data_IF_849265248276
#
_entry.id   IF_849265248276
#
_cell.length_a   1.000
_cell.length_b   1.000
_cell.length_c   1.000
_cell.angle_alpha   90.00
_cell.angle_beta   90.00
_cell.angle_gamma   90.00
#
_symmetry.space_group_name_H-M   'P 1'
#
loop_
_entity.id
_entity.type
_entity.pdbx_description
1 polymer ?
#
# COMPACT_ATOMS: atom_id res chain seq x y z
N UNK A 1 39.03 -58.14 -50.03
CA UNK A 1 38.85 -59.29 -50.08
C UNK A 1 38.38 -59.52 -48.86
N UNK A 2 37.39 -60.93 -48.71
CA UNK A 2 36.50 -61.42 -49.87
C UNK A 2 34.84 -61.67 -49.08
N UNK A 3 34.07 -61.42 -49.24
CA UNK A 3 32.73 -62.25 -49.44
C UNK A 3 31.98 -62.38 -47.82
N UNK A 4 30.72 -62.84 -47.70
CA UNK A 4 29.50 -62.95 -48.51
C UNK A 4 28.64 -62.29 -47.66
N UNK A 5 27.15 -62.19 -48.04
CA UNK A 5 26.55 -62.34 -49.27
C UNK A 5 25.34 -61.17 -48.72
N UNK A 6 23.92 -61.15 -49.77
CA UNK A 6 22.95 -60.45 -50.02
C UNK A 6 21.97 -61.60 -50.12
N UNK A 7 20.39 -61.53 -49.68
CA UNK A 7 19.40 -62.01 -50.06
C UNK A 7 18.03 -60.82 -49.87
N UNK A 8 17.23 -60.73 -50.77
CA UNK A 8 15.66 -60.65 -50.34
C UNK A 8 14.77 -61.51 -51.20
N UNK A 9 13.86 -60.93 -50.26
CA UNK A 9 12.11 -60.91 -51.02
C UNK A 9 11.16 -60.35 -50.81
N UNK A 10 10.68 -59.80 -51.74
CA UNK A 10 9.18 -59.18 -51.74
C UNK A 10 8.57 -59.91 -51.90
N UNK A 11 7.28 -60.59 -51.80
CA UNK A 11 6.20 -59.85 -51.08
C UNK A 11 5.16 -60.49 -51.13
N UNK A 12 4.04 -60.18 -49.98
CA UNK A 12 2.16 -60.34 -50.16
C UNK A 12 1.51 -60.01 -49.30
N UNK A 13 0.36 -58.76 -49.61
CA UNK A 13 -0.24 -58.27 -48.21
C UNK A 13 -1.67 -59.10 -48.50
N UNK A 14 -1.99 -59.44 -47.35
CA UNK A 14 -3.97 -59.14 -47.14
C UNK A 14 -3.95 -58.79 -45.40
N UNK A 15 -4.92 -57.67 -45.88
CA UNK A 15 -5.38 -56.83 -44.44
C UNK A 15 -6.43 -57.75 -43.73
N UNK A 16 -6.66 -57.12 -42.60
CA UNK A 16 -8.22 -56.73 -41.78
C UNK A 16 -7.41 -55.73 -40.58
N UNK A 17 -8.41 -54.87 -40.24
CA UNK A 17 -8.46 -54.06 -39.07
C UNK A 17 -9.30 -54.66 -38.14
N UNK A 18 -9.36 -54.57 -37.19
CA UNK A 18 -9.61 -53.59 -36.28
C UNK A 18 -9.16 -52.91 -35.13
N UNK A 19 -8.69 -51.70 -34.76
CA UNK A 19 -9.19 -51.17 -33.16
C UNK A 19 -7.95 -51.12 -32.56
N UNK A 20 -7.29 -50.18 -32.62
CA UNK A 20 -6.34 -49.48 -31.31
C UNK A 20 -7.05 -48.58 -31.20
N UNK A 21 -7.67 -47.91 -30.27
CA UNK A 21 -8.10 -47.12 -29.02
C UNK A 21 -7.15 -46.55 -28.52
N UNK A 22 -5.62 -45.78 -28.91
CA UNK A 22 -5.24 -44.84 -28.18
C UNK A 22 -5.86 -43.58 -27.42
N UNK A 23 -6.22 -43.94 -26.28
CA UNK A 23 -6.91 -42.85 -25.28
C UNK A 23 -5.98 -41.73 -25.71
N UNK A 24 -5.62 -40.67 -26.48
CA UNK A 24 -4.47 -39.98 -25.85
C UNK A 24 -5.07 -38.66 -25.02
N UNK A 25 -5.17 -39.07 -23.78
CA UNK A 25 -5.02 -37.89 -22.63
C UNK A 25 -4.23 -36.53 -22.79
N UNK A 26 -4.81 -35.59 -23.30
CA UNK A 26 -5.09 -34.53 -23.70
C UNK A 26 -4.90 -34.32 -22.05
N UNK A 27 -3.34 -33.75 -20.94
CA UNK A 27 -3.75 -32.79 -20.08
C UNK A 27 -3.34 -31.54 -20.52
N UNK A 28 -4.43 -31.30 -21.21
CA UNK A 28 -4.71 -29.62 -21.40
C UNK A 28 -3.93 -28.75 -19.93
N UNK A 29 -2.17 -28.63 -19.79
CA UNK A 29 -2.06 -27.53 -18.55
C UNK A 29 -2.75 -26.37 -18.61
N UNK A 30 -3.84 -26.24 -17.98
CA UNK A 30 -4.62 -24.79 -17.39
C UNK A 30 -3.65 -24.40 -16.83
N UNK A 31 -2.57 -23.67 -17.78
CA UNK A 31 -2.14 -22.71 -16.68
C UNK A 31 -2.79 -21.50 -16.17
N UNK A 32 -2.49 -21.18 -15.11
CA UNK A 32 -3.69 -20.39 -14.53
C UNK A 32 -3.66 -18.99 -15.28
N UNK A 33 -4.21 -18.46 -15.64
CA UNK A 33 -4.12 -16.82 -16.83
C UNK A 33 -4.66 -16.15 -15.93
N UNK A 34 -3.50 -15.03 -15.39
CA UNK A 34 -3.69 -13.99 -14.39
C UNK A 34 -4.08 -12.83 -15.22
N UNK A 35 -5.20 -12.67 -14.82
CA UNK A 35 -5.91 -11.36 -15.33
C UNK A 35 -5.11 -9.62 -15.48
N UNK A 36 -4.21 -9.33 -16.13
CA UNK A 36 -3.91 -8.11 -16.06
C UNK A 36 -3.15 -7.33 -17.30
N UNK A 37 -2.75 -6.37 -17.56
CA UNK A 37 -2.52 -5.26 -17.57
C UNK A 37 -0.52 -4.51 -17.19
N UNK A 38 -0.18 -4.17 -17.99
CA UNK A 38 1.40 -3.23 -17.43
C UNK A 38 0.93 -1.83 -18.08
N UNK A 39 0.50 -0.82 -17.63
CA UNK A 39 0.32 0.70 -17.34
C UNK A 39 2.13 1.06 -17.38
N UNK A 40 3.00 1.52 -18.90
CA UNK A 40 4.43 2.07 -18.22
C UNK A 40 4.00 3.36 -18.60
N UNK A 41 5.04 4.21 -17.45
CA UNK A 41 5.15 5.27 -17.39
C UNK A 41 6.65 5.40 -17.93
N UNK A 42 7.25 6.19 -19.18
CA UNK A 42 8.31 6.09 -19.18
C UNK A 42 8.97 7.11 -19.35
N UNK A 43 8.71 8.08 -17.74
CA UNK A 43 10.06 8.71 -17.45
C UNK A 43 9.19 9.56 -15.96
N UNK A 44 10.01 9.89 -15.19
CA UNK A 44 9.40 10.77 -14.00
C UNK A 44 8.98 11.63 -14.82
N UNK A 45 7.73 12.24 -14.28
CA UNK A 45 7.09 13.67 -14.94
C UNK A 45 7.24 14.59 -13.93
N UNK A 46 7.95 14.07 -12.94
CA UNK A 46 8.52 15.61 -12.43
C UNK A 46 8.69 15.19 -10.22
N UNK A 47 9.49 15.69 -10.29
CA UNK A 47 10.08 15.54 -8.51
C UNK A 47 9.95 16.83 -7.60
N UNK A 48 8.94 16.93 -6.83
CA UNK A 48 8.83 18.08 -6.08
C UNK A 48 8.06 17.53 -4.53
N UNK A 49 8.20 18.80 -3.36
CA UNK A 49 7.29 18.31 -2.65
C UNK A 49 5.63 18.43 -3.31
N UNK A 50 4.83 17.97 -3.82
CA UNK A 50 3.54 17.75 -4.00
C UNK A 50 2.98 16.78 -3.57
N UNK A 51 1.56 17.17 -3.22
CA UNK A 51 0.98 15.85 -2.79
C UNK A 51 -0.56 16.84 -2.52
N UNK A 52 -1.05 16.24 -3.64
CA UNK A 52 -2.55 16.97 -3.32
C UNK A 52 -3.61 16.11 -2.62
N UNK A 53 -3.33 15.04 -2.15
CA UNK A 53 -3.99 13.86 -1.33
C UNK A 53 -3.72 14.05 0.44
N UNK A 54 -2.37 14.48 0.66
CA UNK A 54 -1.87 14.92 1.95
C UNK A 54 -1.41 16.16 2.21
N UNK A 55 -1.09 17.54 1.39
CA UNK A 55 -1.34 18.58 1.40
C UNK A 55 -1.86 18.92 0.30
N UNK A 56 -3.23 19.34 0.30
CA UNK A 56 -3.95 20.20 -0.86
C UNK A 56 -3.65 21.55 -0.93
N UNK A 57 -2.97 21.76 -1.85
CA UNK A 57 -2.94 23.36 -2.18
C UNK A 57 -1.57 24.06 -1.06
N UNK A 58 -0.98 22.85 -0.57
CA UNK A 58 0.45 23.42 -0.13
C UNK A 58 1.45 22.70 -0.32
N UNK A 59 3.17 23.20 -0.08
CA UNK A 59 4.09 21.87 -0.19
C UNK A 59 4.08 20.60 0.79
N UNK A 60 3.99 19.65 -0.24
CA UNK A 60 4.26 18.40 0.62
C UNK A 60 4.87 18.67 2.09
N UNK A 61 4.97 17.62 3.02
CA UNK A 61 6.42 17.34 4.43
C UNK A 61 7.39 16.94 3.34
N UNK A 62 7.64 15.61 2.94
CA UNK A 62 8.72 15.66 2.06
C UNK A 62 8.06 15.75 0.23
N UNK A 63 9.39 14.88 -0.43
CA UNK A 63 9.23 15.45 -1.83
C UNK A 63 9.05 13.57 -2.39
N UNK A 64 8.40 13.61 -3.80
CA UNK A 64 8.09 12.68 -4.18
C UNK A 64 8.35 12.53 -5.82
N UNK A 65 8.61 11.58 -6.04
CA UNK A 65 8.63 11.82 -7.83
C UNK A 65 7.27 11.08 -8.10
N UNK A 66 6.80 11.93 -9.40
CA UNK A 66 5.62 11.84 -9.68
C UNK A 66 5.92 10.82 -11.23
N UNK A 67 4.09 10.44 -11.62
CA UNK A 67 4.36 9.85 -13.40
C UNK A 67 2.80 10.23 -12.97
N UNK A 68 2.37 10.41 -14.56
CA UNK A 68 0.74 10.26 -15.37
C UNK A 68 0.65 11.41 -15.67
N UNK A 69 -0.47 12.26 -15.47
CA UNK A 69 -1.05 13.48 -16.01
C UNK A 69 -0.05 15.00 -15.67
N UNK A 70 0.41 15.69 -16.69
CA UNK A 70 1.11 17.02 -16.95
C UNK A 70 0.30 17.76 -16.18
N UNK A 71 -0.65 18.04 -15.82
CA UNK A 71 -1.75 18.97 -14.71
C UNK A 71 -1.31 18.24 -13.23
N UNK A 72 -0.50 17.37 -12.85
CA UNK A 72 -0.41 17.22 -11.82
C UNK A 72 0.38 18.14 -11.22
N UNK A 73 -0.51 18.66 -9.73
CA UNK A 73 -0.08 19.83 -8.56
C UNK A 73 -0.27 20.06 -7.53
N UNK A 74 -0.35 20.94 -6.58
CA UNK A 74 -0.86 21.37 -5.44
C UNK A 74 -2.25 20.98 -4.99
N UNK A 75 -2.96 20.78 -5.82
CA UNK A 75 -4.83 20.75 -5.71
C UNK A 75 -4.93 20.26 -7.03
N UNK A 76 -4.82 19.63 -7.77
CA UNK A 76 -5.95 19.38 -9.16
C UNK A 76 -7.35 19.20 -9.24
N UNK A 77 -8.02 19.89 -9.74
CA UNK A 77 -9.37 18.78 -9.60
C UNK A 77 -9.44 18.12 -11.34
N UNK A 78 -10.01 17.17 -11.14
CA UNK A 78 -10.73 16.07 -12.45
C UNK A 78 -10.25 16.60 -13.47
N UNK A 79 -11.71 17.98 -13.91
CA UNK A 79 -11.14 18.47 -14.81
C UNK A 79 -9.95 18.85 -15.25
N UNK A 80 -9.23 19.36 -14.62
CA UNK A 80 -7.50 19.82 -14.93
C UNK A 80 -7.29 18.74 -14.87
N UNK A 81 -6.84 17.72 -14.45
CA UNK A 81 -6.00 16.33 -15.03
C UNK A 81 -6.36 15.66 -15.93
N UNK A 82 -7.62 15.53 -16.38
CA UNK A 82 -8.41 15.32 -17.75
C UNK A 82 -8.23 16.51 -19.37
N UNK A 83 -7.82 17.85 -18.64
CA UNK A 83 -7.49 18.61 -19.50
C UNK A 83 -5.67 18.57 -19.50
N UNK A 84 -5.05 17.50 -19.04
CA UNK A 84 -3.57 17.43 -19.23
C UNK A 84 -2.83 17.41 -20.63
N UNK A 85 -2.23 18.03 -20.92
CA UNK A 85 -1.18 18.26 -22.59
C UNK A 85 -0.80 17.07 -23.11
N UNK A 86 -0.24 16.38 -21.76
CA UNK A 86 0.57 15.28 -22.17
C UNK A 86 0.18 13.95 -20.45
N UNK A 87 1.01 13.15 -20.69
CA UNK A 87 1.15 11.78 -19.90
C UNK A 87 2.43 11.78 -19.90
N UNK A 88 2.91 11.26 -18.63
CA UNK A 88 4.08 10.57 -18.55
C UNK A 88 3.89 8.88 -19.33
N UNK A 89 2.76 8.54 -19.12
CA UNK A 89 2.36 6.86 -19.30
C UNK A 89 1.50 6.56 -20.64
N UNK A 90 2.36 5.76 -21.10
CA UNK A 90 2.03 5.05 -22.53
C UNK A 90 0.64 4.93 -22.59
N UNK A 91 -0.43 4.72 -22.11
CA UNK A 91 -1.95 4.81 -22.68
C UNK A 91 -2.28 5.97 -22.06
N UNK A 92 -2.69 6.97 -23.66
CA UNK A 92 -3.39 8.27 -23.65
C UNK A 92 -4.40 8.23 -22.93
N UNK A 93 -5.43 7.53 -22.90
CA UNK A 93 -6.50 7.58 -22.21
C UNK A 93 -6.76 7.70 -20.56
N UNK A 94 -5.36 7.80 -20.12
CA UNK A 94 -5.19 7.58 -18.66
C UNK A 94 -4.50 9.02 -18.21
N UNK A 95 -5.32 9.62 -17.79
CA UNK A 95 -5.41 10.92 -16.48
C UNK A 95 -4.82 11.38 -15.26
N UNK A 96 -4.68 9.64 -14.91
CA UNK A 96 -4.34 10.07 -13.68
C UNK A 96 -3.05 9.91 -13.12
N UNK A 97 -2.61 10.04 -12.06
CA UNK A 97 -1.34 10.36 -11.39
C UNK A 97 -0.67 9.68 -10.48
N UNK A 98 0.10 9.37 -10.45
CA UNK A 98 0.89 7.95 -9.84
C UNK A 98 1.88 8.82 -8.67
N UNK A 99 2.43 8.32 -7.57
CA UNK A 99 3.55 9.27 -6.77
C UNK A 99 4.18 8.30 -5.92
N UNK A 100 5.21 8.25 -5.35
CA UNK A 100 5.86 7.50 -4.15
C UNK A 100 7.17 8.44 -3.32
N UNK A 101 7.57 8.62 -2.61
CA UNK A 101 8.51 8.78 -1.59
C UNK A 101 9.55 8.97 -2.67
N UNK A 102 10.99 9.90 -2.76
CA UNK A 102 11.84 9.87 -3.75
C UNK A 102 13.10 9.07 -3.44
N UNK A 103 13.59 8.52 -3.58
CA UNK A 103 15.30 7.76 -2.80
C UNK A 103 16.47 8.82 -2.84
N UNK A 104 17.13 9.32 -2.14
CA UNK A 104 18.25 9.76 -1.98
C UNK A 104 19.15 8.97 -1.51
N UNK A 105 20.71 9.35 -2.17
CA UNK A 105 21.65 8.56 -1.42
C UNK A 105 22.73 9.58 -0.61
N UNK A 106 22.65 9.63 1.09
CA UNK A 106 23.04 10.14 1.96
C UNK A 106 24.66 9.35 2.04
N UNK A 107 25.57 10.93 1.58
CA UNK A 107 27.08 10.84 1.39
C UNK A 107 27.48 10.70 3.00
N UNK A 108 28.76 10.34 3.07
CA UNK A 108 29.56 10.11 4.66
C UNK A 108 29.94 11.41 4.87
N UNK A 109 29.83 12.56 3.69
CA UNK A 109 29.90 13.97 4.55
C UNK A 109 28.48 14.97 5.04
N UNK A 110 27.19 14.10 5.02
CA UNK A 110 26.02 13.91 5.72
C UNK A 110 25.35 15.03 4.32
N UNK A 111 25.75 15.20 2.98
CA UNK A 111 25.23 15.52 2.06
C UNK A 111 24.03 14.54 1.16
N UNK A 112 22.70 15.06 0.48
CA UNK A 112 22.33 13.76 -0.04
C UNK A 112 22.10 14.38 -1.14
N UNK A 113 21.87 12.96 -2.24
CA UNK A 113 22.22 13.21 -4.11
C UNK A 113 20.88 12.17 -3.92
N UNK A 114 19.82 13.21 -5.51
CA UNK A 114 18.84 12.67 -5.69
C UNK A 114 19.31 10.79 -6.16
N UNK A 115 18.58 9.52 -5.95
CA UNK A 115 18.81 8.44 -6.98
C UNK A 115 18.00 8.79 -8.58
N UNK A 116 18.51 8.18 -9.46
CA UNK A 116 17.87 8.57 -10.60
C UNK A 116 17.03 7.30 -10.44
N UNK A 117 15.82 6.90 -11.18
CA UNK A 117 15.16 6.18 -11.40
C UNK A 117 15.46 5.38 -12.90
N UNK A 118 15.42 4.17 -13.12
CA UNK A 118 15.38 3.45 -14.40
C UNK A 118 14.38 3.28 -14.74
N UNK A 119 13.97 3.59 -16.37
CA UNK A 119 12.79 2.73 -17.14
C UNK A 119 11.23 3.91 -16.45
N UNK A 120 11.75 4.75 -15.64
CA UNK A 120 10.50 5.43 -14.49
C UNK A 120 9.75 4.38 -14.01
N UNK A 121 8.39 4.41 -13.90
CA UNK A 121 7.17 2.91 -13.06
C UNK A 121 6.47 2.53 -13.89
N UNK A 122 6.66 1.29 -13.54
CA UNK A 122 5.40 0.13 -13.94
C UNK A 122 4.41 0.11 -13.07
N UNK A 123 2.90 1.18 -13.39
CA UNK A 123 2.07 0.55 -12.74
C UNK A 123 1.11 -0.85 -13.42
N UNK A 124 1.16 -1.85 -12.82
CA UNK A 124 0.04 -2.85 -13.24
C UNK A 124 -1.25 -2.54 -12.54
N UNK A 125 -2.04 -3.03 -13.60
CA UNK A 125 -3.38 -3.12 -13.04
C UNK A 125 -4.20 -4.66 -12.61
N UNK A 126 -4.31 -5.52 -11.86
CA UNK A 126 -4.37 -7.02 -11.79
C UNK A 126 -5.88 -6.45 -11.89
N UNK A 127 -6.93 -7.11 -12.71
CA UNK A 127 -8.38 -7.19 -12.97
C UNK A 127 -8.76 -9.02 -13.10
N UNK A 128 -8.26 -9.68 -12.88
CA UNK A 128 -8.71 -11.14 -11.74
C UNK A 128 -9.72 -10.61 -11.08
N UNK A 129 -10.91 -11.48 -11.27
CA UNK A 129 -11.77 -11.54 -10.46
C UNK A 129 -11.30 -12.60 -9.01
N UNK A 130 -11.75 -12.80 -7.73
CA UNK A 130 -11.18 -14.16 -6.95
C UNK A 130 -12.25 -15.14 -7.17
N UNK A 131 -10.39 -15.69 -7.12
CA UNK A 131 -11.53 -17.54 -7.04
C UNK A 131 -11.84 -17.68 -6.22
N UNK A 132 -11.66 -17.06 -4.97
CA UNK A 132 -12.53 -17.41 -3.46
C UNK A 132 -13.96 -16.48 -2.96
N UNK A 133 -13.93 -15.41 -4.14
CA UNK A 133 -15.50 -14.75 -4.10
C UNK A 133 -15.45 -14.08 -5.66
N UNK A 134 -16.02 -15.00 -6.62
CA UNK A 134 -15.95 -14.72 -8.10
C UNK A 134 -16.98 -13.32 -8.87
N UNK A 135 -16.74 -12.12 -7.92
CA UNK A 135 -17.47 -10.75 -8.28
C UNK A 135 -16.59 -10.47 -9.01
N UNK A 136 -17.57 -9.34 -10.48
CA UNK A 136 -17.03 -8.49 -11.37
C UNK A 136 -15.86 -7.95 -10.50
N UNK A 137 -14.42 -7.52 -11.09
CA UNK A 137 -13.93 -6.27 -10.91
C UNK A 137 -14.73 -5.01 -11.34
N UNK A 138 -14.43 -3.87 -10.80
CA UNK A 138 -15.02 -2.52 -11.10
C UNK A 138 -13.65 -1.78 -11.46
N UNK A 139 -13.98 -0.85 -12.20
CA UNK A 139 -13.27 0.38 -12.19
C UNK A 139 -13.27 1.55 -11.85
N UNK A 140 -12.12 2.03 -11.09
CA UNK A 140 -11.85 3.13 -10.05
C UNK A 140 -12.81 4.03 -10.61
N UNK A 141 -13.67 4.65 -9.47
CA UNK A 141 -14.44 5.77 -10.10
C UNK A 141 -13.68 6.87 -10.60
N UNK A 142 -14.63 8.36 -10.97
CA UNK A 142 -13.49 9.13 -11.20
C UNK A 142 -13.39 9.81 -9.90
N UNK A 143 -12.48 10.85 -9.99
CA UNK A 143 -11.48 11.36 -8.65
C UNK A 143 -11.50 10.56 -7.53
N UNK A 144 -11.19 8.90 -7.84
CA UNK A 144 -10.89 8.11 -6.39
C UNK A 144 -9.45 8.40 -6.12
N UNK A 145 -9.38 8.48 -5.14
CA UNK A 145 -8.06 9.11 -4.39
C UNK A 145 -7.61 7.78 -3.12
N UNK A 146 -6.55 6.89 -2.90
CA UNK A 146 -6.02 5.92 -2.22
C UNK A 146 -4.68 6.35 -1.92
N UNK A 147 -4.09 5.81 -0.68
CA UNK A 147 -2.81 5.68 -0.41
C UNK A 147 -2.50 4.15 0.15
N UNK A 148 -1.12 3.53 -0.22
CA UNK A 148 -0.28 2.65 0.22
C UNK A 148 0.30 2.21 0.90
N UNK A 149 0.45 1.37 1.93
CA UNK A 149 1.53 2.11 2.96
C UNK A 149 1.53 2.89 4.08
N UNK A 150 2.70 3.36 4.45
CA UNK A 150 2.52 4.14 5.64
C UNK A 150 4.06 5.21 6.50
N UNK A 151 4.04 6.10 5.84
CA UNK A 151 5.13 6.68 5.93
C UNK A 151 5.90 7.12 7.17
N UNK A 152 5.40 7.04 8.55
CA UNK A 152 5.71 6.51 9.53
C UNK A 152 6.87 5.46 10.21
N UNK A 153 6.47 4.51 9.59
CA UNK A 153 6.52 2.82 10.35
C UNK A 153 8.37 2.86 10.00
N UNK A 154 8.70 2.52 10.86
CA UNK A 154 10.17 2.20 10.82
C UNK A 154 10.47 0.31 11.19
N UNK A 155 10.29 -0.36 11.40
CA UNK A 155 9.91 -1.81 11.52
C UNK A 155 9.27 -2.51 11.22
N UNK A 156 9.53 -3.80 10.22
CA UNK A 156 9.04 -4.68 10.76
C UNK A 156 9.18 -5.97 11.51
N UNK A 157 8.14 -6.76 11.83
CA UNK A 157 8.89 -8.11 12.87
C UNK A 157 7.70 -9.60 12.95
N UNK A 158 7.54 -9.57 11.73
CA UNK A 158 7.46 -10.50 10.52
C UNK A 158 7.81 -11.54 10.61
N UNK A 159 7.95 -12.70 9.82
CA UNK A 159 8.81 -13.31 9.00
C UNK A 159 9.14 -12.86 7.59
N UNK A 160 10.37 -13.01 7.43
CA UNK A 160 11.48 -12.45 5.58
C UNK A 160 12.27 -13.74 5.27
N UNK A 161 12.08 -14.26 4.40
CA UNK A 161 10.76 -14.37 3.22
C UNK A 161 9.53 -14.75 4.23
N UNK A 162 7.75 -13.93 3.70
CA UNK A 162 6.93 -14.83 4.51
C UNK A 162 6.72 -16.18 4.22
N UNK A 163 6.18 -16.84 5.43
CA UNK A 163 5.53 -17.98 5.01
C UNK A 163 4.55 -18.31 3.67
N UNK A 164 4.58 -19.56 3.31
CA UNK A 164 3.32 -19.85 2.00
C UNK A 164 2.36 -19.32 2.80
N UNK A 165 1.89 -18.80 1.75
CA UNK A 165 0.36 -18.02 2.09
C UNK A 165 -0.98 -18.82 2.30
N UNK A 166 -0.41 -20.97 2.25
CA UNK A 166 -1.48 -21.44 2.54
C UNK A 166 -1.61 -21.98 4.07
N UNK A 167 -0.42 -21.38 4.85
CA UNK A 167 0.21 -21.33 6.24
C UNK A 167 0.26 -19.87 6.53
N UNK A 168 -0.74 -18.88 6.21
CA UNK A 168 -0.96 -17.77 6.95
C UNK A 168 -2.40 -18.07 8.33
N UNK A 169 -2.39 -17.60 9.00
CA UNK A 169 -3.36 -17.62 9.96
C UNK A 169 -3.87 -16.11 9.84
N UNK A 170 -4.89 -15.87 10.95
CA UNK A 170 -5.92 -14.55 11.09
C UNK A 170 -4.58 -13.33 11.51
N UNK A 171 -3.80 -13.96 11.88
CA UNK A 171 -2.51 -12.91 12.70
C UNK A 171 -1.77 -12.20 11.42
N UNK A 172 -1.47 -13.31 10.26
CA UNK A 172 -1.02 -12.68 9.36
C UNK A 172 -1.45 -11.95 8.39
N UNK A 173 -2.85 -12.07 8.12
CA UNK A 173 -4.05 -11.37 7.84
C UNK A 173 -5.51 -10.24 7.94
N UNK A 174 -4.44 -9.27 9.03
CA UNK A 174 -4.94 -8.38 9.71
C UNK A 174 -4.75 -7.02 8.56
N UNK A 175 -5.31 -6.24 8.49
CA UNK A 175 -4.97 -5.03 7.78
C UNK A 175 -3.72 -4.28 7.70
N UNK A 176 -3.39 -4.54 8.63
CA UNK A 176 -1.76 -3.95 9.21
C UNK A 176 -0.71 -4.80 8.39
N UNK A 177 -0.85 -6.09 9.03
CA UNK A 177 -0.05 -7.12 8.26
C UNK A 177 -0.21 -7.08 7.23
N UNK A 178 -1.47 -7.16 5.79
CA UNK A 178 -1.15 -7.40 4.85
C UNK A 178 -0.40 -5.66 4.32
N UNK A 179 -0.62 -5.06 4.51
CA UNK A 179 -0.74 -3.65 4.33
C UNK A 179 1.39 -3.59 4.61
N UNK A 180 1.50 -4.45 5.08
CA UNK A 180 3.08 -4.69 5.68
C UNK A 180 4.08 -5.43 4.24
N UNK A 181 3.01 -6.68 4.42
CA UNK A 181 3.75 -7.63 3.55
C UNK A 181 3.18 -7.13 1.92
N UNK A 182 2.54 -5.97 1.54
CA UNK A 182 3.05 -5.31 0.32
C UNK A 182 3.27 -4.93 -0.39
N UNK A 183 4.36 -4.43 0.96
CA UNK A 183 5.80 -3.87 0.43
C UNK A 183 6.82 -4.90 -0.18
N UNK A 184 7.92 -4.19 -0.82
CA UNK A 184 8.97 -5.06 -1.42
C UNK A 184 10.26 -3.94 -1.88
N UNK A 185 11.13 -4.31 -1.75
CA UNK A 185 12.56 -3.52 -2.14
C UNK A 185 13.46 -5.32 -2.80
N UNK A 186 13.25 -5.14 -4.14
CA UNK A 186 14.11 -6.68 -5.21
C UNK A 186 15.60 -6.03 -5.55
N UNK A 187 16.64 -6.45 -5.19
CA UNK A 187 17.57 -6.40 -5.69
C UNK A 187 17.53 -7.01 -6.65
N UNK A 188 18.49 -6.18 -8.15
CA UNK A 188 18.13 -6.23 -9.34
C UNK A 188 19.73 -6.47 -10.01
N UNK A 189 19.71 -7.70 -10.42
CA UNK A 189 20.59 -8.39 -10.50
C UNK A 189 20.44 -9.34 -12.41
N UNK A 190 20.47 -8.60 -13.28
CA UNK A 190 19.70 -10.00 -14.60
C UNK A 190 20.98 -11.12 -15.20
N UNK A 191 21.85 -11.30 -14.17
CA UNK A 191 22.60 -12.27 -14.82
C UNK A 191 22.55 -13.59 -13.29
N UNK A 192 21.55 -13.17 -12.42
CA UNK A 192 21.55 -14.17 -11.27
C UNK A 192 19.60 -14.23 -11.66
N UNK A 193 18.77 -15.23 -11.22
CA UNK A 193 17.59 -15.26 -11.12
C UNK A 193 16.92 -14.41 -9.85
N UNK A 194 15.66 -13.91 -11.09
CA UNK A 194 14.92 -12.34 -10.05
C UNK A 194 14.54 -13.21 -8.65
N UNK A 195 14.73 -12.19 -7.56
CA UNK A 195 14.24 -12.45 -6.24
C UNK A 195 12.60 -12.55 -6.79
N UNK A 196 11.91 -12.84 -5.75
CA UNK A 196 10.25 -12.87 -5.58
C UNK A 196 9.28 -11.23 -5.59
N UNK A 197 8.50 -11.01 -6.34
CA UNK A 197 7.51 -9.79 -6.12
C UNK A 197 7.49 -9.54 -4.56
N UNK A 198 7.85 -8.40 -3.52
CA UNK A 198 7.13 -8.24 -2.31
C UNK A 198 7.86 -9.17 -1.51
N UNK A 199 9.18 -10.32 -1.56
CA UNK A 199 9.68 -11.31 -1.20
C UNK A 199 10.60 -10.41 0.41
N UNK A 200 11.21 -8.99 0.29
CA UNK A 200 11.67 -8.70 0.82
C UNK A 200 11.25 -6.76 1.55
N UNK A 201 10.08 -7.20 2.64
CA UNK A 201 9.42 -5.64 2.47
C UNK A 201 10.34 -4.90 3.30
N UNK A 202 11.90 -4.63 3.17
CA UNK A 202 12.67 -3.61 3.80
C UNK A 202 13.55 -3.47 2.56
N UNK A 203 14.48 -2.54 2.82
CA UNK A 203 15.68 -1.42 1.93
C UNK A 203 16.62 -2.57 2.60
N UNK A 204 17.52 -3.37 1.87
CA UNK A 204 19.09 -4.28 2.05
C UNK A 204 20.13 -2.92 2.93
N UNK A 205 21.08 -2.51 3.45
CA UNK A 205 21.84 -2.21 3.48
C UNK A 205 22.90 -1.67 2.74
N UNK A 206 23.34 -0.55 2.50
CA UNK A 206 24.92 -0.57 1.16
C UNK A 206 25.42 -1.66 0.94
N UNK A 207 26.18 -2.68 1.71
CA UNK A 207 27.07 -3.24 1.47
C UNK A 207 26.65 -4.62 1.36
N UNK A 208 25.16 -4.86 1.17
CA UNK A 208 24.47 -5.76 0.58
C UNK A 208 24.07 -5.54 -0.96
N UNK A 209 23.70 -4.02 -1.28
CA UNK A 209 23.46 -3.87 -2.26
C UNK A 209 24.68 -3.33 -3.37
N UNK A 210 25.60 -3.21 -2.80
CA UNK A 210 26.79 -2.79 -3.57
C UNK A 210 27.95 -4.37 -3.94
N UNK A 211 27.44 -5.44 -3.04
CA UNK A 211 27.75 -6.57 -3.63
C UNK A 211 26.78 -7.28 -4.37
N UNK A 212 25.73 -7.19 -4.66
CA UNK A 212 24.87 -8.28 -5.28
C UNK A 212 23.59 -7.94 -6.00
N UNK A 213 23.48 -6.00 -5.72
CA UNK A 213 22.23 -5.32 -6.96
C UNK A 213 23.07 -4.66 -8.18
N UNK A 214 23.41 -5.18 -9.37
CA UNK A 214 24.42 -5.44 -9.85
C UNK A 214 23.24 -3.96 -11.27
N UNK A 215 22.26 -4.02 -10.77
CA UNK A 215 21.12 -3.44 -11.79
C UNK A 215 20.18 -2.43 -11.21
N UNK A 216 20.88 -2.31 -9.97
CA UNK A 216 20.15 -1.31 -8.88
C UNK A 216 18.65 -2.01 -8.32
N UNK A 217 17.98 -1.16 -7.41
CA UNK A 217 17.14 -1.58 -6.67
C UNK A 217 15.21 -1.85 -7.29
N UNK A 218 14.50 -2.45 -7.22
CA UNK A 218 13.21 -2.13 -7.32
C UNK A 218 12.61 -2.10 -6.31
N UNK A 219 12.15 -0.54 -6.15
CA UNK A 219 10.89 -0.21 -4.89
C UNK A 219 9.48 -0.64 -5.58
N UNK A 220 8.93 -1.24 -4.66
CA UNK A 220 8.00 -2.48 -5.20
C UNK A 220 6.46 -2.17 -3.62
N UNK A 221 5.50 -1.89 -4.45
CA UNK A 221 3.89 -1.50 -3.41
C UNK A 221 2.66 -1.83 -3.70
N UNK A 222 2.27 -2.42 -3.63
CA UNK A 222 0.56 -3.28 -3.51
C UNK A 222 0.05 -2.15 -2.98
N UNK A 223 -1.17 -1.77 -3.40
CA UNK A 223 -2.71 -1.32 -3.13
C UNK A 223 -3.29 -1.89 -2.32
N UNK A 224 -4.09 -2.01 -1.95
CA UNK A 224 -5.76 -2.34 -1.03
C UNK A 224 -6.77 -2.16 -2.51
N UNK A 225 -7.25 -3.50 -2.83
CA UNK A 225 -8.34 -3.66 -3.74
C UNK A 225 -9.91 -3.87 -3.45
N UNK A 226 -10.13 -3.94 -2.32
CA UNK A 226 -11.62 -4.02 -1.92
C UNK A 226 -11.95 -2.53 -1.46
N UNK A 227 -12.86 -2.02 -2.11
CA UNK A 227 -14.02 -0.81 -1.54
C UNK A 227 -14.86 -1.20 -0.81
N UNK A 228 -15.56 -0.17 -0.27
CA UNK A 228 -16.69 0.43 0.53
C UNK A 228 -18.07 0.17 -0.40
N UNK A 229 -17.32 0.64 -1.55
CA UNK A 229 -18.80 0.96 -2.68
C UNK A 229 -18.91 2.39 -2.95
N UNK A 230 -18.70 2.90 -2.01
CA UNK A 230 -19.41 3.83 -2.09
C UNK A 230 -18.49 5.41 -1.75
N UNK A 231 -17.28 5.43 -1.00
CA UNK A 231 -16.70 6.60 -0.71
C UNK A 231 -15.47 6.75 -1.71
N UNK A 232 -15.18 8.08 -2.62
CA UNK A 232 -14.01 8.11 -3.61
C UNK A 232 -12.88 8.27 -2.79
N UNK A 233 -13.02 8.78 -1.48
CA UNK A 233 -11.25 8.94 -0.31
C UNK A 233 -11.89 8.92 0.77
N UNK A 234 -11.22 8.83 1.54
CA UNK A 234 -11.98 8.90 2.96
C UNK A 234 -10.97 10.00 3.66
N UNK A 235 -11.38 10.62 4.87
CA UNK A 235 -10.60 11.21 5.67
C UNK A 235 -9.53 11.10 6.08
N UNK A 236 -8.44 9.55 5.79
CA UNK A 236 -7.48 9.38 5.96
C UNK A 236 -6.87 8.65 4.71
N UNK A 237 -7.58 8.82 3.32
CA UNK A 237 -7.27 8.30 2.37
C UNK A 237 -7.02 7.03 2.29
N UNK A 238 -6.97 5.84 3.66
CA UNK A 238 -7.00 4.70 3.59
C UNK A 238 -8.36 4.08 4.09
N UNK A 239 -9.41 4.75 4.61
CA UNK A 239 -9.97 3.09 5.42
C UNK A 239 -11.59 3.84 4.57
N UNK A 240 -11.74 4.13 3.25
CA UNK A 240 -12.62 3.42 2.47
C UNK A 240 -11.81 2.41 1.52
N UNK A 241 -11.09 1.91 1.49
CA UNK A 241 -10.03 0.85 0.82
C UNK A 241 -9.88 -0.04 2.17
N UNK A 242 -9.28 -1.77 1.58
CA UNK A 242 -8.90 -2.70 2.34
C UNK A 242 -8.32 -3.51 1.60
N UNK A 243 -7.12 -3.85 1.92
CA UNK A 243 -6.44 -5.34 1.48
C UNK A 243 -7.31 -6.89 1.55
N UNK A 244 -7.92 -7.28 0.10
CA UNK A 244 -8.19 -8.99 0.85
C UNK A 244 -7.50 -9.53 1.29
N UNK A 245 -7.32 -10.76 1.76
CA UNK A 245 -6.74 -11.97 2.51
C UNK A 245 -5.76 -12.56 1.71
N UNK A 246 -5.42 -11.91 1.03
CA UNK A 246 -4.09 -12.40 0.08
C UNK A 246 -3.28 -11.70 -0.34
N UNK A 247 -3.72 -10.32 -0.32
CA UNK A 247 -3.24 -8.58 -1.06
C UNK A 247 -3.79 -8.33 -1.77
N UNK A 248 -3.43 -8.98 -3.12
CA UNK A 248 -3.40 -8.69 -4.07
C UNK A 248 -4.92 -8.78 -4.93
N UNK A 249 -5.18 -10.39 -4.35
CA UNK A 249 -6.33 -11.13 -4.44
C UNK A 249 -6.43 -11.25 -3.58
N UNK A 250 -8.17 -12.24 -3.32
CA UNK A 250 -8.45 -13.30 -2.18
C UNK A 250 -10.10 -12.46 -1.96
N UNK A 251 -10.51 -13.12 -0.40
CA UNK A 251 -11.77 -12.26 -0.13
C UNK A 251 -11.39 -11.03 0.32
N UNK A 252 -12.66 -9.97 -0.07
CA UNK A 252 -12.71 -8.94 0.58
C UNK A 252 -12.94 -9.27 2.03
N UNK A 253 -12.94 -8.28 3.02
CA UNK A 253 -13.19 -7.84 4.52
C UNK A 253 -14.48 -7.80 4.53
N UNK A 254 -15.24 -7.89 5.38
CA UNK A 254 -16.55 -7.70 5.85
C UNK A 254 -16.81 -5.79 5.70
N UNK A 255 -17.45 -5.04 5.12
CA UNK A 255 -17.34 -3.50 4.74
C UNK A 255 -16.54 -3.43 3.53
N UNK A 256 -16.39 -4.08 2.69
CA UNK A 256 -15.69 -3.31 1.64
C UNK A 256 -15.95 -4.88 0.44
N UNK A 257 -17.28 -4.53 -0.22
CA UNK A 257 -18.10 -5.47 -0.73
C UNK A 257 -17.58 -5.31 -2.45
N UNK A 258 -17.01 -4.47 -3.19
CA UNK A 258 -16.90 -4.38 -3.99
C UNK A 258 -15.21 -4.36 -4.29
N UNK A 259 -14.63 -5.88 -5.22
CA UNK A 259 -13.06 -5.52 -6.42
C UNK A 259 -13.42 -4.41 -6.45
N UNK A 260 -12.17 -3.73 -6.71
CA UNK A 260 -11.42 -2.65 -7.70
C UNK A 260 -10.15 -3.24 -8.57
N UNK A 261 -9.40 -2.94 -9.63
CA UNK A 261 -7.96 -3.37 -9.70
C UNK A 261 -7.38 -3.15 -8.69
N UNK A 262 -6.46 -4.19 -8.91
CA UNK A 262 -5.42 -4.25 -7.66
C UNK A 262 -4.39 -3.19 -8.28
N UNK A 263 -3.45 -2.19 -7.79
CA UNK A 263 -2.65 -1.47 -8.34
C UNK A 263 -1.20 -1.94 -7.72
N UNK A 264 -0.22 -2.15 -8.74
CA UNK A 264 0.77 -2.18 -7.93
C UNK A 264 1.99 -1.69 -8.68
N UNK A 265 3.04 -0.67 -8.21
CA UNK A 265 3.75 -0.03 -8.40
C UNK A 265 5.37 -0.79 -8.42
N UNK A 266 6.24 -0.92 -9.33
CA UNK A 266 7.15 -1.19 -9.60
C UNK A 266 8.22 0.16 -9.96
N UNK A 267 9.06 0.89 -9.66
CA UNK A 267 9.99 1.44 -9.65
C UNK A 267 11.41 1.44 -9.32
N UNK A 268 12.22 1.28 -10.36
CA UNK A 268 13.53 1.06 -10.07
C UNK A 268 14.17 2.27 -10.07
N UNK A 269 15.50 2.16 -8.91
CA UNK A 269 16.09 2.78 -8.16
C UNK A 269 17.73 2.87 -9.14
N UNK A 270 18.19 3.64 -9.45
CA UNK A 270 19.71 3.39 -9.56
C UNK A 270 20.96 3.54 -9.08
N UNK A 271 21.15 2.80 -7.52
CA UNK A 271 21.29 2.60 -6.64
C UNK A 271 22.66 1.79 -7.04
N UNK A 272 23.22 1.21 -7.84
CA UNK A 272 24.46 1.21 -8.36
C UNK A 272 25.53 2.05 -8.99
N UNK A 273 24.54 3.48 -9.44
CA UNK A 273 25.43 4.21 -9.97
C UNK A 273 26.30 4.85 -8.30
N UNK A 274 25.85 4.18 -7.16
CA UNK A 274 26.41 4.72 -6.09
C UNK A 274 28.09 3.48 -5.63
N UNK A 275 28.18 2.08 -6.07
CA UNK A 275 28.90 1.42 -5.95
C UNK A 275 29.93 1.96 -5.44
N UNK A 276 30.03 1.46 -4.38
CA UNK A 276 32.01 1.84 -3.80
C UNK A 276 31.90 3.51 -3.07
N UNK A 277 31.08 3.72 -3.35
CA UNK A 277 30.72 5.33 -2.48
C UNK A 277 30.26 5.22 -1.18
N UNK A 278 30.88 5.51 -0.16
CA UNK A 278 30.34 5.55 1.19
C UNK A 278 29.58 6.35 1.56
N UNK A 279 28.58 6.35 1.97
CA UNK A 279 27.20 6.35 2.52
C UNK A 279 25.89 5.37 2.24
N UNK A 280 24.72 6.06 3.24
CA UNK A 280 23.70 5.04 2.94
C UNK A 280 22.47 5.44 2.03
N UNK A 281 21.05 4.74 1.47
CA UNK A 281 20.11 5.04 0.78
C UNK A 281 19.26 5.42 1.88
N UNK A 282 18.48 6.39 1.32
CA UNK A 282 17.29 6.87 2.42
C UNK A 282 16.15 7.24 1.39
N UNK A 283 14.97 7.41 1.58
CA UNK A 283 13.34 7.64 1.14
C UNK A 283 13.49 9.34 1.58
N UNK A 284 13.15 9.92 1.01
CA UNK A 284 12.75 11.46 1.35
C UNK A 284 11.63 11.86 2.26
N UNK A 285 11.15 10.76 2.72
CA UNK A 285 9.77 10.98 3.94
C UNK A 285 10.86 10.43 5.34
N UNK A 286 12.44 10.26 5.32
CA UNK A 286 13.41 10.49 6.24
C UNK A 286 13.79 8.87 6.50
N UNK A 287 13.34 8.06 5.48
CA UNK A 287 12.72 6.33 6.28
C UNK A 287 14.65 6.17 5.52
N UNK A 288 15.72 5.40 5.76
CA UNK A 288 16.74 4.65 5.57
C UNK A 288 16.54 3.34 5.65
N UNK A 289 15.27 2.53 5.93
CA UNK A 289 14.91 0.98 6.05
C UNK A 289 13.82 0.29 5.23
N UNK A 290 13.47 1.69 4.24
CA UNK A 290 12.47 1.05 3.30
C UNK A 290 10.91 0.81 3.81
N UNK A 291 10.99 0.16 5.03
CA UNK A 291 9.37 -0.12 5.69
C UNK A 291 8.58 1.55 6.02
N UNK A 292 8.73 2.79 5.61
CA UNK A 292 7.79 3.63 5.36
C UNK A 292 7.80 4.18 4.13
N UNK A 293 8.05 3.41 2.61
CA UNK A 293 7.49 4.13 1.47
C UNK A 293 5.93 3.61 1.66
N UNK A 294 5.70 4.21 0.32
CA UNK A 294 4.35 4.33 0.55
C UNK A 294 4.14 5.11 -0.84
N UNK A 295 2.87 4.57 -1.64
CA UNK A 295 2.03 5.09 -3.11
C UNK A 295 0.80 5.31 -2.62
N UNK A 296 1.15 6.52 -3.79
CA UNK A 296 -0.53 7.38 -3.80
C UNK A 296 -0.70 7.29 -5.18
N UNK A 297 -2.41 7.35 -5.24
CA UNK A 297 -3.19 7.28 -6.49
C UNK A 297 -4.13 8.53 -6.82
N UNK A 298 -4.52 8.68 -7.42
CA UNK A 298 -5.63 9.79 -7.72
C UNK A 298 -6.25 9.31 -9.28
N UNK A 299 -7.43 8.65 -9.34
CA UNK A 299 -7.98 8.39 -11.18
C UNK A 299 -8.49 9.23 -11.54
N UNK A 300 -8.16 9.49 -12.64
CA UNK A 300 -8.50 10.45 -13.97
C UNK A 300 -8.83 9.70 -15.12
N UNK A 301 -8.61 8.43 -14.90
CA UNK A 301 -9.35 7.77 -16.38
C UNK A 301 -10.31 8.82 -17.65
N UNK A 302 -10.28 8.40 -18.65
CA UNK A 302 -11.23 8.80 -19.53
C UNK A 302 -12.28 7.88 -19.64
N UNK A 303 -13.65 8.35 -19.50
CA UNK A 303 -14.66 7.55 -18.41
C UNK A 303 -15.08 6.57 -19.98
N UNK A 304 -15.48 4.89 -18.90
CA UNK A 304 -15.50 4.09 -19.50
C UNK A 304 -14.59 3.07 -19.92
N UNK A 305 -13.13 3.88 -20.25
CA UNK A 305 -12.22 3.58 -20.31
C UNK A 305 -11.75 2.30 -20.28
N UNK A 306 -11.53 2.36 -18.80
CA UNK A 306 -10.75 1.22 -17.76
C UNK A 306 -11.73 -0.17 -17.58
N UNK A 307 -13.14 0.42 -17.71
CA UNK A 307 -14.03 -0.61 -17.61
C UNK A 307 -14.17 -1.19 -18.58
N UNK A 308 -14.29 -0.88 -19.57
CA UNK A 308 -14.21 -2.07 -21.19
C UNK A 308 -13.28 -2.44 -21.25
N UNK A 309 -11.76 -1.59 -20.74
CA UNK A 309 -10.62 -2.96 -21.05
C UNK A 309 -10.44 -3.97 -19.94
N UNK A 310 -11.40 -3.65 -18.60
CA UNK A 310 -11.49 -4.50 -17.59
C UNK A 310 -12.54 -6.27 -18.19
N UNK A 311 -13.63 -5.38 -18.61
CA UNK A 311 -14.25 -6.64 -19.67
C UNK A 311 -14.40 -7.22 -20.66
N UNK A 312 -12.66 -6.46 -21.56
CA UNK A 312 -12.51 -7.53 -22.65
C UNK A 312 -11.30 -8.29 -22.38
N UNK A 313 -11.43 -9.50 -22.99
CA UNK A 313 -10.18 -10.44 -22.54
C UNK A 313 -9.22 -10.30 -23.57
N UNK A 314 -9.37 -9.07 -24.62
CA UNK A 314 -8.36 -9.06 -24.81
C UNK A 314 -6.69 -8.58 -24.46
N UNK A 315 -7.41 -7.19 -23.30
CA UNK A 315 -6.76 -6.79 -22.63
C UNK A 315 -6.08 -6.90 -21.30
N UNK A 316 -7.19 -8.20 -21.22
CA UNK A 316 -6.83 -9.02 -19.34
C UNK A 316 -6.10 -10.23 -19.95
N UNK A 317 -6.45 -10.95 -20.65
CA UNK A 317 -5.98 -12.36 -20.71
C UNK A 317 -5.22 -12.60 -22.58
N UNK A 318 -3.94 -11.37 -22.00
CA UNK A 318 -3.17 -11.26 -23.27
C UNK A 318 -2.58 -12.42 -24.20
N UNK A 319 -1.96 -12.59 -25.13
CA UNK A 319 -1.48 -13.77 -25.48
C UNK A 319 0.22 -13.79 -25.15
N UNK A 320 0.35 -14.21 -23.74
CA UNK A 320 1.42 -14.38 -22.75
C UNK A 320 1.14 -14.03 -21.85
N UNK A 321 1.95 -14.68 -20.66
CA UNK A 321 1.87 -13.54 -19.52
C UNK A 321 1.85 -12.98 -19.01
N UNK A 322 2.10 -11.87 -20.07
CA UNK A 322 3.20 -10.66 -19.52
C UNK A 322 2.62 -9.09 -19.71
N UNK A 323 1.35 -9.20 -19.90
CA UNK A 323 0.43 -7.74 -19.32
C UNK A 323 0.88 -6.88 -20.68
N UNK A 324 0.78 -7.24 -22.06
CA UNK A 324 1.09 -6.36 -22.74
C UNK A 324 0.22 -5.32 -23.06
N UNK A 325 0.64 -4.11 -22.93
CA UNK A 325 -0.58 -2.91 -23.27
C UNK A 325 -0.55 -3.23 -24.89
N UNK A 326 0.29 -3.33 -25.68
CA UNK A 326 0.07 -3.67 -26.87
C UNK A 326 -1.23 -4.67 -27.96
N UNK A 327 -1.93 -5.53 -26.73
CA UNK A 327 -2.71 -6.97 -26.69
C UNK A 327 -3.90 -6.38 -26.81
N UNK A 328 -4.37 -5.09 -26.15
CA UNK A 328 -5.48 -4.42 -25.86
C UNK A 328 -5.94 -3.39 -26.40
N UNK A 329 -6.58 -4.15 -27.83
CA UNK A 329 -7.24 -2.77 -28.77
C UNK A 329 -7.93 -1.42 -28.01
N UNK A 330 -8.36 -1.79 -27.15
CA UNK A 330 -9.11 -0.41 -26.44
C UNK A 330 -8.02 0.33 -26.05
N UNK A 331 -6.73 0.45 -26.15
CA UNK A 331 -5.46 1.43 -25.32
C UNK A 331 -4.96 2.11 -26.75
N UNK A 332 -4.78 3.65 -26.72
CA UNK A 332 -4.55 3.98 -27.79
C UNK A 332 -2.86 4.33 -27.09
N UNK A 333 -1.78 3.90 -27.61
CA UNK A 333 -0.70 3.80 -26.98
C UNK A 333 0.11 5.37 -27.47
N UNK A 334 0.90 5.87 -26.76
CA UNK A 334 1.69 6.87 -27.72
C UNK A 334 3.00 6.43 -27.33
N UNK A 335 4.15 7.26 -28.03
CA UNK A 335 5.55 7.09 -28.37
C UNK A 335 6.37 6.68 -27.13
N UNK A 336 7.01 5.62 -26.64
CA UNK A 336 7.86 5.91 -25.75
C UNK A 336 8.55 7.36 -25.14
N UNK A 337 9.22 8.08 -26.15
CA UNK A 337 9.80 9.54 -26.42
C UNK A 337 8.48 10.43 -25.90
N UNK A 338 7.90 10.21 -26.40
CA UNK A 338 6.22 11.43 -26.14
C UNK A 338 6.24 11.19 -24.18
N UNK A 339 5.91 10.25 -23.96
CA UNK A 339 5.92 9.97 -22.77
C UNK A 339 7.30 10.32 -21.58
N UNK A 340 8.45 10.03 -22.13
CA UNK A 340 9.73 10.25 -21.38
C UNK A 340 9.82 11.76 -21.22
N UNK A 341 9.09 12.70 -22.49
CA UNK A 341 9.45 14.15 -22.60
C UNK A 341 7.84 14.99 -21.44
N UNK A 342 7.32 14.08 -21.48
CA UNK A 342 5.93 14.77 -20.85
C UNK A 342 6.57 15.10 -19.44
N UNK A 343 6.58 16.64 -18.82
CA UNK A 343 6.48 17.21 -17.55
C UNK A 343 5.46 18.23 -17.14
N UNK A 344 5.64 17.90 -15.69
CA UNK A 344 4.29 18.65 -15.11
C UNK A 344 5.05 20.45 -14.96
N UNK A 345 4.58 21.14 -14.99
CA UNK A 345 4.83 22.70 -14.32
C UNK A 345 4.89 22.60 -12.55
N UNK A 346 6.23 22.46 -12.31
CA UNK A 346 6.56 22.85 -11.02
C UNK A 346 5.76 24.09 -10.53
N UNK A 347 4.94 24.15 -9.16
CA UNK A 347 4.21 24.82 -8.97
C UNK A 347 5.65 25.85 -8.16
N UNK A 348 5.05 27.33 -8.88
CA UNK A 348 5.71 28.63 -8.50
C UNK A 348 6.78 28.37 -7.16
N UNK A 349 5.80 28.35 -5.45
CA UNK A 349 6.63 27.82 -4.57
C UNK A 349 7.59 27.28 -4.15
N UNK A 350 7.75 26.46 -5.34
CA UNK A 350 8.96 24.77 -5.26
C UNK A 350 9.44 25.45 -6.19
N UNK A 351 9.95 26.12 -7.48
CA UNK A 351 10.26 26.39 -8.36
C UNK A 351 12.56 26.82 -7.93
N UNK A 352 12.16 27.66 -6.62
CA UNK A 352 14.05 28.06 -5.96
C UNK A 352 13.67 26.63 -5.22
N UNK A 353 13.20 25.24 -4.71
CA UNK A 353 13.78 24.56 -3.91
C UNK A 353 14.79 23.39 -4.52
N UNK A 354 16.00 23.80 -3.89
CA UNK A 354 16.87 22.61 -4.83
C UNK A 354 16.36 21.10 -4.03
N UNK A 355 16.72 20.26 -5.36
CA UNK A 355 16.42 18.46 -4.65
C UNK A 355 17.45 17.97 -5.30
N UNK A 356 18.02 18.08 -6.09
CA UNK A 356 19.56 17.22 -6.89
C UNK A 356 20.37 16.81 -6.01
N UNK A 357 21.52 17.98 -5.52
CA UNK A 357 22.28 17.90 -4.11
C UNK A 357 22.00 18.59 -3.53
N UNK A 358 21.92 18.08 -2.22
CA UNK A 358 21.33 19.27 -0.68
C UNK A 358 21.95 18.98 0.34
N UNK A 359 21.75 19.70 1.46
CA UNK A 359 22.78 19.65 2.56
C UNK A 359 21.59 19.02 3.53
N UNK A 360 20.45 18.89 3.12
CA UNK A 360 19.49 18.46 3.97
C UNK A 360 17.94 17.70 2.97
N UNK A 361 17.30 16.65 3.54
CA UNK A 361 16.38 16.45 2.56
C UNK A 361 15.19 17.52 1.90
N UNK A 362 14.41 17.38 1.03
CA UNK A 362 13.80 18.36 0.90
C UNK A 362 12.52 18.65 2.11
N UNK A 363 12.00 19.66 2.49
CA UNK A 363 11.34 19.66 3.74
C UNK A 363 11.85 19.91 4.70
N UNK A 364 13.14 19.96 4.70
CA UNK A 364 14.03 19.80 6.58
C UNK A 364 13.29 18.55 7.20
N UNK A 365 13.22 17.44 6.24
CA UNK A 365 12.95 15.93 6.96
C UNK A 365 14.06 15.23 7.42
N UNK A 366 14.42 14.98 8.49
CA UNK A 366 15.33 13.95 9.20
C UNK A 366 14.92 12.91 9.12
N UNK A 367 16.28 12.04 8.83
CA UNK A 367 16.63 10.55 8.65
C UNK A 367 16.38 10.18 9.99
N UNK A 368 15.14 9.08 10.13
CA UNK A 368 14.80 8.30 11.11
C UNK A 368 14.92 7.03 10.70
N UNK A 369 16.04 6.51 11.91
CA UNK A 369 15.84 4.64 11.06
C UNK A 369 15.34 4.09 11.85
N UNK A 370 14.36 4.07 12.99
CA UNK A 370 13.50 3.21 13.69
C UNK A 370 14.29 3.05 14.96
N UNK A 371 13.54 1.68 15.49
CA UNK A 371 12.56 0.85 15.37
C UNK A 371 11.41 1.53 15.63
N UNK A 372 11.43 2.86 16.40
CA UNK A 372 10.12 3.32 16.75
C UNK A 372 9.10 3.99 15.54
N UNK A 373 7.89 4.35 15.80
CA UNK A 373 7.59 5.35 14.91
C UNK A 373 8.21 6.54 14.41
N UNK A 374 8.57 7.30 13.13
CA UNK A 374 9.13 8.52 12.65
C UNK A 374 7.72 9.38 13.50
N UNK A 375 8.93 10.67 13.86
CA UNK A 375 8.10 11.72 14.42
C UNK A 375 8.11 12.75 13.24
N UNK A 376 7.05 13.39 13.42
CA UNK A 376 7.00 14.54 12.16
C UNK A 376 7.45 15.86 12.50
N UNK A 377 8.58 16.17 11.81
CA UNK A 377 8.61 17.76 12.06
C UNK A 377 7.90 18.63 11.20
N UNK A 378 7.80 19.86 11.56
CA UNK A 378 6.86 20.96 11.17
C UNK A 378 7.06 21.29 9.27
N UNK A 379 6.21 21.09 8.84
CA UNK A 379 6.15 21.13 7.38
C UNK A 379 6.04 22.67 7.34
N UNK A 380 7.11 22.59 5.84
CA UNK A 380 7.03 24.03 5.71
C UNK A 380 6.23 24.81 4.80
N UNK A 381 5.88 25.90 5.26
CA UNK A 381 4.55 26.47 4.31
C UNK A 381 3.36 26.54 5.29
N UNK A 382 3.19 25.55 6.35
CA UNK A 382 1.88 25.80 7.19
C UNK A 382 1.98 27.05 8.09
N UNK A 383 0.51 27.79 8.66
CA UNK A 383 0.77 28.71 9.29
C UNK A 383 1.37 28.52 10.46
N UNK A 384 2.06 29.18 11.17
CA UNK A 384 2.46 28.93 12.22
C UNK A 384 2.51 29.56 13.46
N UNK A 385 1.06 28.40 13.61
CA UNK A 385 0.45 28.96 15.31
C UNK A 385 1.68 28.09 15.97
N UNK A 386 2.45 29.34 16.99
CA UNK A 386 2.93 28.37 18.19
C UNK A 386 2.44 27.24 19.15
N UNK A 387 3.41 26.98 20.26
CA UNK A 387 3.06 26.16 21.03
C UNK A 387 1.36 25.67 21.91
N UNK A 388 1.19 24.42 21.14
CA UNK A 388 0.16 23.58 21.50
C UNK A 388 0.93 23.24 23.18
N UNK A 389 1.29 23.51 23.95
CA UNK A 389 0.94 23.16 24.87
C UNK A 389 0.12 22.10 25.28
N UNK A 390 -0.10 20.92 25.47
CA UNK A 390 -1.28 20.27 25.45
C UNK A 390 -1.69 20.50 27.36
N UNK A 391 -2.73 21.54 27.11
CA UNK A 391 -3.15 21.93 28.47
C UNK A 391 -4.46 20.68 28.60
N UNK A 392 -4.05 19.54 29.10
CA UNK A 392 -5.25 18.74 29.44
C UNK A 392 -6.94 19.16 30.38
N UNK A 393 -7.48 20.02 29.52
CA UNK A 393 -8.88 20.48 29.69
C UNK A 393 -9.66 20.98 29.17
N UNK A 394 -10.44 20.10 28.18
CA UNK A 394 -12.42 20.42 28.30
C UNK A 394 -13.18 19.13 27.48
N UNK A 395 -13.46 18.05 28.58
CA UNK A 395 -14.07 17.04 28.22
C UNK A 395 -15.58 17.46 28.14
N UNK A 396 -15.56 18.10 27.00
CA UNK A 396 -17.28 18.05 26.06
C UNK A 396 -17.92 16.60 25.90
N UNK A 397 -18.76 16.56 26.39
CA UNK A 397 -19.76 15.07 26.50
C UNK A 397 -20.34 15.04 25.29
N UNK A 398 -20.11 14.23 24.32
CA UNK A 398 -20.77 13.91 23.21
C UNK A 398 -21.67 12.44 23.80
N UNK A 399 -22.47 12.59 23.55
CA UNK A 399 -23.85 11.29 23.95
C UNK A 399 -23.78 10.01 23.09
N UNK A 400 -22.90 8.86 23.61
CA UNK A 400 -23.34 7.56 22.56
C UNK A 400 -24.82 7.35 22.37
N UNK A 401 -24.88 6.66 21.24
CA UNK A 401 -26.26 6.12 20.95
C UNK A 401 -25.85 4.92 21.61
N UNK A 402 -26.72 4.33 22.30
CA UNK A 402 -26.90 2.92 23.09
C UNK A 402 -26.68 1.89 22.06
N UNK A 403 -25.66 1.16 22.36
CA UNK A 403 -25.05 -0.20 22.56
C UNK A 403 -25.91 -1.16 23.00
N UNK A 404 -27.13 -1.92 22.36
CA UNK A 404 -27.50 -3.11 22.84
C UNK A 404 -26.31 -4.16 22.79
N UNK A 405 -26.61 -4.64 24.21
CA UNK A 405 -26.43 -5.72 24.89
C UNK A 405 -26.20 -7.00 24.56
N UNK A 406 -25.55 -7.87 24.29
CA UNK A 406 -25.46 -9.60 23.77
C UNK A 406 -24.29 -10.16 24.74
N UNK A 407 -24.61 -11.38 25.01
CA UNK A 407 -24.00 -11.83 26.39
C UNK A 407 -22.54 -12.60 26.04
N UNK A 408 -21.58 -12.51 26.58
CA UNK A 408 -20.26 -13.16 27.01
C UNK A 408 -20.28 -14.23 28.25
N UNK A 409 -19.68 -15.32 28.31
CA UNK A 409 -18.41 -15.71 27.95
C UNK A 409 -18.11 -17.03 27.61
N UNK A 410 -17.13 -17.46 26.64
CA UNK A 410 -16.32 -18.89 27.31
C UNK A 410 -14.97 -17.71 26.40
N UNK A 411 -13.50 -18.37 27.93
CA UNK A 411 -12.39 -17.63 27.69
C UNK A 411 -10.93 -18.15 26.29
N UNK A 412 -10.49 -16.55 25.77
CA UNK A 412 -8.72 -17.43 25.58
C UNK A 412 -7.91 -15.58 25.85
N UNK A 413 -7.35 -15.37 26.77
CA UNK A 413 -6.44 -13.80 26.11
C UNK A 413 -7.05 -13.07 25.69
N UNK A 414 -8.02 -12.09 26.68
CA UNK A 414 -8.20 -10.24 25.78
C UNK A 414 -7.36 -9.58 26.44
N UNK A 415 -6.36 -9.14 24.98
CA UNK A 415 -6.14 -7.88 24.80
C UNK A 415 -6.60 -7.44 23.49
N UNK A 416 -7.93 -6.67 23.89
CA UNK A 416 -9.08 -6.29 22.22
C UNK A 416 -7.75 -4.75 22.06
N UNK A 417 -7.55 -4.69 21.00
CA UNK A 417 -6.69 -3.56 20.41
C UNK A 417 -7.76 -3.48 19.32
N UNK A 418 -8.50 -1.87 19.50
CA UNK A 418 -9.52 -1.42 18.82
C UNK A 418 -8.67 -0.27 18.15
N UNK A 419 -7.91 -0.17 16.87
CA UNK A 419 -7.62 0.74 16.04
C UNK A 419 -8.38 1.66 15.63
N UNK A 420 -8.27 2.68 15.77
CA UNK A 420 -8.88 4.14 14.94
C UNK A 420 -7.79 4.88 14.75
N UNK A 421 -7.95 4.92 13.00
CA UNK A 421 -7.65 6.01 12.30
C UNK A 421 -7.83 7.26 12.02
N UNK A 422 -7.13 8.70 11.93
CA UNK A 422 -8.01 9.64 11.67
C UNK A 422 -7.18 10.71 11.42
N UNK A 423 -7.34 11.72 10.14
CA UNK A 423 -6.40 12.69 10.12
C UNK A 423 -6.00 13.71 10.79
N UNK A 424 -4.93 14.43 10.82
CA UNK A 424 -5.01 15.57 11.48
C UNK A 424 -3.41 16.06 10.60
N UNK A 425 -3.75 17.75 10.26
CA UNK A 425 -2.59 18.35 9.91
C UNK A 425 -1.84 17.63 8.92
N UNK A 426 -2.57 16.63 7.77
CA UNK A 426 -1.97 16.14 7.10
C UNK A 426 -1.11 14.37 7.30
N UNK A 427 -1.74 14.07 8.62
CA UNK A 427 -1.23 12.64 9.21
C UNK A 427 -2.28 11.65 9.12
N UNK A 428 -1.80 10.40 9.15
CA UNK A 428 -2.30 9.64 9.99
C UNK A 428 -2.23 9.27 11.23
N UNK A 429 -2.95 9.62 12.30
CA UNK A 429 -3.09 8.78 13.39
C UNK A 429 -3.99 8.07 13.65
N UNK A 430 -2.94 6.61 14.06
CA UNK A 430 -3.43 5.92 14.23
C UNK A 430 -3.58 4.96 15.68
N UNK A 431 -4.85 5.62 16.36
CA UNK A 431 -5.18 5.13 18.00
C UNK A 431 -5.46 3.55 18.40
N UNK A 432 -4.26 3.13 18.99
CA UNK A 432 -4.38 1.90 19.35
C UNK A 432 -5.02 1.89 20.97
N UNK A 433 -6.28 1.73 20.84
CA UNK A 433 -6.86 1.87 22.36
C UNK A 433 -6.77 0.12 22.85
N UNK A 434 -5.96 0.11 23.96
CA UNK A 434 -5.54 -1.00 24.51
C UNK A 434 -6.79 -1.43 25.64
N UNK A 435 -7.31 -2.06 25.24
CA UNK A 435 -7.96 -2.43 26.98
C UNK A 435 -7.59 -3.45 27.75
N UNK A 436 -7.24 -2.97 28.63
CA UNK A 436 -7.02 -4.29 30.05
C UNK A 436 -7.49 -4.32 31.09
N UNK A 437 -8.35 -5.36 30.55
CA UNK A 437 -9.35 -6.19 32.43
C UNK A 437 -8.55 -6.60 33.21
N UNK A 438 -8.20 -5.49 33.98
CA UNK A 438 -7.30 -5.83 35.50
C UNK A 438 -8.52 -6.07 36.04
N UNK A 439 -8.48 -8.05 37.15
CA UNK A 439 -8.93 -8.30 37.88
C UNK A 439 -8.14 -8.25 39.19
N UNK A 440 -8.82 -7.51 39.57
CA UNK A 440 -8.38 -6.74 41.51
C UNK A 440 -8.82 -8.41 42.21
N UNK A 441 -8.26 -9.02 42.15
CA UNK A 441 -8.77 -10.14 43.47
C UNK A 441 -8.58 -9.65 44.58
N UNK A 442 -9.38 -9.29 45.63
CA UNK A 442 -9.08 -9.06 47.22
C UNK A 442 -9.65 -9.63 47.91
N UNK A 443 -8.35 -10.26 48.54
CA UNK A 443 -8.39 -11.72 49.63
C UNK A 443 -8.70 -10.91 50.54
N UNK A 444 -9.72 -11.23 51.06
CA UNK A 444 -10.31 -10.52 52.49
C UNK A 444 -9.41 -11.42 53.24
N UNK A 445 -8.75 -10.02 54.05
CA UNK A 445 -7.77 -10.47 55.33
C UNK A 445 -8.79 -10.47 56.43
N UNK A 446 -8.97 -11.86 57.20
CA UNK A 446 -10.00 -11.42 58.44
C UNK A 446 -9.40 -10.94 59.67
N UNK A 447 -10.18 -10.02 60.03
CA UNK A 447 -9.74 -9.15 61.15
C UNK A 447 -10.89 -9.57 62.30
N UNK A 448 -10.29 -9.56 63.01
CA UNK A 448 -11.13 -9.81 64.69
C UNK A 448 -12.36 -8.99 64.97
N UNK A 449 -13.44 -9.50 65.30
CA UNK A 449 -14.68 -8.91 65.64
C UNK A 449 -14.59 -7.94 66.90
N UNK A 450 -14.90 -6.70 66.78
CA UNK A 450 -14.68 -5.60 67.87
C UNK A 450 -16.36 -5.34 67.86
N UNK A 451 -16.48 -4.72 69.06
CA UNK A 451 -18.49 -4.72 69.83
C UNK A 451 -18.99 -3.54 68.98
N UNK A 452 -20.34 -3.76 69.47
CA UNK A 452 -21.35 -2.91 69.13
C UNK A 452 -21.57 -1.83 69.92
N UNK A 453 -21.84 -0.48 69.24
CA UNK A 453 -21.82 0.65 70.15
C UNK A 453 -23.58 1.37 69.25
N UNK A 454 -24.09 0.75 69.53
CA UNK A 454 -25.65 1.97 69.32
C UNK A 454 -25.23 2.71 69.99
N UNK A 455 -25.68 4.31 69.38
CA UNK A 455 -25.84 5.15 69.83
C UNK A 455 -27.22 5.61 69.23
N UNK A 456 -28.26 6.10 70.22
CA UNK A 456 -29.47 6.68 70.02
C UNK A 456 -29.92 8.21 70.07
N UNK A 457 -30.61 8.33 68.67
CA UNK A 457 -30.77 10.30 68.62
C UNK A 457 -31.72 10.31 69.46
N UNK A 458 -31.61 11.53 70.53
CA UNK A 458 -32.59 11.82 70.83
C UNK A 458 -32.51 13.77 70.61
N UNK A 459 -33.69 14.37 70.76
CA UNK A 459 -35.36 14.33 70.51
C UNK A 459 -35.99 15.29 70.39
N UNK A 460 -36.99 15.76 70.60
CA UNK A 460 -37.93 16.84 71.20
C UNK A 460 -38.27 17.69 69.67
N UNK A 461 -38.99 18.28 69.50
CA UNK A 461 -40.49 17.97 69.57
C UNK A 461 -41.65 19.18 69.55
N UNK A 462 -42.68 18.86 69.02
CA UNK A 462 -44.02 19.80 69.81
C UNK A 462 -44.74 18.70 70.27
N UNK A 463 -45.88 19.58 71.28
CA UNK A 463 -46.45 19.15 72.47
C UNK A 463 -47.63 19.98 72.56
N UNK A 464 -49.02 19.19 72.38
CA UNK A 464 -50.74 19.83 72.67
C UNK A 464 -50.93 18.34 72.70
N UNK A 465 -52.08 18.28 73.94
CA UNK A 465 -52.40 18.92 74.59
C UNK A 465 -53.46 19.01 75.61
N UNK A 466 -53.92 18.53 76.88
CA UNK A 466 -54.94 17.84 77.53
C UNK A 466 -55.37 16.30 77.66
N UNK A 467 -56.20 15.87 78.76
CA UNK A 467 -56.48 16.42 80.18
C UNK A 467 -57.13 15.03 80.62
N UNK A 468 -57.13 15.62 82.23
CA UNK A 468 -57.77 14.91 83.08
C UNK A 468 -57.40 13.53 83.41
N UNK A 469 -57.58 12.81 84.81
CA UNK A 469 -57.92 13.35 85.72
C UNK A 469 -57.17 12.86 87.00
#
# INVERSE_FOLDING_TARGET
MMAHVKFKPKARAVGIAPRMVLLALCFLWFTPTHAFFRHLCHGELGNGRVDPIMAPGSPAQHLHVMFGASNMGLDPTLDELLASNCTSCSILQDHSVYWSPRMYFQHANGTFEMVPTDGGLTAYYFTEPSLDEPTPVVAFPQNFRMIAGNSLKRAFYGPVPDPQMSFWTDSDKTQQALMEKALGFNCLNYQLPPEGAREYHYLRNKTFLDATCADGVRAEIMFPSCWNGKDLDSANHTTHVAYPDAIQNGRCPEGYPVHIPALFYETIYQTNLFNGTEGEFTFANGDPTGYGYHGDFMCAWDDGVLQNAIDDPACNLPLGAAGNQDDCPIFKLQNVDDGTQCQMEVPEVLQTEKINFVQQLPGNVQVQAGPAPATIGPIPGAPSNANATMSAAVMSTFSSPAVTSMTTPCTSNNRFTTTTSYMSNGVMVDLILVEEVVTVTLTASVSPATDNHKRHAHKHGHRHGRDRL
#
